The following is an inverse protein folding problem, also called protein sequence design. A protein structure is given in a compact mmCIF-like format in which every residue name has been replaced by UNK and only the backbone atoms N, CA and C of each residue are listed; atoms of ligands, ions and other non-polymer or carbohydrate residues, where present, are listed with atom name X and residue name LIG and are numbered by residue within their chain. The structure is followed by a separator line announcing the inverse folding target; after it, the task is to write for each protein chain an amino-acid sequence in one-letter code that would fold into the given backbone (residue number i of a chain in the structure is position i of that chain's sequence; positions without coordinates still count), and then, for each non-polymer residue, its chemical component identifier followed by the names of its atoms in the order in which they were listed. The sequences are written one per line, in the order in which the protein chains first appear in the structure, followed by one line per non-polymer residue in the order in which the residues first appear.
data_IF_294864236721
#
_entry.id   IF_294864236721
#
_cell.length_a   1.000
_cell.length_b   1.000
_cell.length_c   1.000
_cell.angle_alpha   90.00
_cell.angle_beta   90.00
_cell.angle_gamma   90.00
#
_symmetry.space_group_name_H-M   'P 1'
#
loop_
_entity.id
_entity.type
_entity.pdbx_description
1 polymer ?
#
# COMPACT_ATOMS: atom_id res chain seq x y z
N UNK A 1 -22.20 14.42 8.51
CA UNK A 1 -20.67 14.06 8.09
C UNK A 1 -21.08 13.96 6.71
N UNK A 2 -20.11 14.70 5.78
CA UNK A 2 -20.24 14.45 4.25
C UNK A 2 -19.43 13.11 3.76
N UNK A 3 -20.38 12.69 2.97
CA UNK A 3 -19.65 11.22 2.52
C UNK A 3 -18.35 11.38 1.84
N UNK A 4 -18.01 12.14 1.30
CA UNK A 4 -16.28 13.00 1.44
C UNK A 4 -15.64 12.61 2.63
N UNK A 5 -16.20 13.30 3.68
CA UNK A 5 -15.09 13.05 4.64
C UNK A 5 -14.83 11.76 5.21
N UNK A 6 -16.41 10.56 4.80
CA UNK A 6 -15.87 9.60 5.59
C UNK A 6 -15.00 8.80 4.60
N UNK A 7 -14.86 8.89 3.58
CA UNK A 7 -13.76 8.15 2.90
C UNK A 7 -12.86 8.91 3.10
N UNK A 8 -12.41 9.69 3.47
CA UNK A 8 -11.18 10.65 3.43
C UNK A 8 -10.38 9.94 4.62
N UNK A 9 -11.14 9.73 5.95
CA UNK A 9 -10.97 9.56 6.92
C UNK A 9 -10.38 7.88 6.96
N UNK A 10 -11.49 6.91 6.04
CA UNK A 10 -11.20 5.87 6.29
C UNK A 10 -9.81 5.54 5.07
N UNK A 11 -9.68 6.22 4.19
CA UNK A 11 -8.38 6.29 3.79
C UNK A 11 -7.08 6.86 4.48
N UNK A 12 -7.54 7.76 4.98
CA UNK A 12 -6.11 8.02 5.65
C UNK A 12 -6.01 6.84 6.72
N UNK A 13 -6.66 6.35 7.22
CA UNK A 13 -6.57 5.24 8.16
C UNK A 13 -5.90 3.54 7.78
N UNK A 14 -6.36 3.43 6.37
CA UNK A 14 -6.30 2.57 4.98
C UNK A 14 -4.30 2.62 4.63
N UNK A 15 -3.87 4.06 4.61
CA UNK A 15 -2.53 4.57 4.92
C UNK A 15 -1.62 4.37 5.55
N UNK A 16 -2.48 4.70 6.72
CA UNK A 16 -1.31 4.76 7.85
C UNK A 16 -1.22 3.41 8.51
N UNK A 17 -2.32 2.45 8.39
CA UNK A 17 -1.86 1.03 8.67
C UNK A 17 -1.11 0.19 7.79
N UNK A 18 -1.33 0.55 5.91
CA UNK A 18 -0.59 -0.05 5.16
C UNK A 18 1.15 0.60 5.34
N UNK A 19 1.71 1.92 5.40
CA UNK A 19 2.93 2.43 5.97
C UNK A 19 2.86 1.73 7.10
N UNK A 20 2.46 2.20 8.39
CA UNK A 20 2.89 1.15 9.64
C UNK A 20 3.09 0.01 9.58
N UNK A 21 2.24 -0.84 8.41
CA UNK A 21 2.71 -2.08 8.51
C UNK A 21 4.14 -2.55 8.14
N UNK A 22 4.34 -1.85 7.04
CA UNK A 22 4.93 -1.94 6.17
C UNK A 22 6.80 -1.79 7.02
N UNK A 23 6.90 -0.79 8.03
CA UNK A 23 8.02 -0.09 8.82
C UNK A 23 7.85 -1.00 9.90
N UNK A 24 6.58 -1.75 10.64
CA UNK A 24 6.82 -2.40 11.94
C UNK A 24 7.99 -3.87 11.84
N UNK A 25 8.11 -4.34 10.01
CA UNK A 25 9.32 -5.62 9.85
C UNK A 25 10.54 -5.32 10.57
N UNK A 26 10.96 -4.16 9.76
CA UNK A 26 12.33 -3.29 10.29
C UNK A 26 12.74 -3.31 11.26
N UNK A 27 11.40 -2.31 11.82
CA UNK A 27 11.67 -1.51 12.73
C UNK A 27 11.66 -1.99 14.15
N UNK A 28 10.89 -3.31 14.47
CA UNK A 28 10.26 -4.24 15.69
C UNK A 28 10.85 -5.46 15.32
N UNK A 29 10.62 -6.16 14.16
CA UNK A 29 10.63 -7.72 14.10
C UNK A 29 12.40 -7.74 14.01
N UNK A 30 13.03 -6.69 13.21
CA UNK A 30 14.38 -6.81 12.96
C UNK A 30 15.18 -7.02 14.21
N UNK A 31 15.17 -5.81 15.12
CA UNK A 31 15.85 -5.22 15.94
C UNK A 31 15.55 -6.61 17.59
N UNK A 32 14.50 -7.05 17.20
CA UNK A 32 13.98 -8.06 18.30
C UNK A 32 14.69 -9.53 18.18
N UNK A 33 14.70 -10.15 16.55
CA UNK A 33 15.14 -10.64 16.34
C UNK A 33 17.25 -10.75 16.66
N UNK A 34 17.64 -9.83 16.77
CA UNK A 34 19.26 -9.74 16.28
C UNK A 34 20.34 -10.86 16.78
N UNK A 35 19.59 -11.71 18.33
CA UNK A 35 20.40 -12.79 18.79
C UNK A 35 19.63 -13.88 18.54
N UNK A 36 18.50 -14.02 17.93
CA UNK A 36 17.64 -15.23 17.98
C UNK A 36 18.45 -16.39 16.52
N UNK A 37 18.35 -17.77 16.81
CA UNK A 37 18.60 -18.86 16.32
C UNK A 37 17.98 -18.86 15.16
N UNK A 38 16.92 -18.45 14.75
CA UNK A 38 15.61 -18.71 14.41
C UNK A 38 15.25 -17.51 13.31
N UNK A 39 16.09 -16.46 13.73
CA UNK A 39 15.59 -15.04 12.87
C UNK A 39 15.24 -15.19 11.32
N UNK A 40 15.87 -15.87 10.43
CA UNK A 40 15.79 -15.93 8.84
C UNK A 40 13.98 -16.36 8.83
N UNK A 41 14.19 -17.60 9.64
CA UNK A 41 12.55 -18.49 9.43
C UNK A 41 11.25 -17.43 9.60
N UNK A 42 11.84 -16.71 10.63
CA UNK A 42 10.40 -16.10 11.48
C UNK A 42 10.72 -14.60 10.49
N UNK A 43 11.80 -14.04 10.53
CA UNK A 43 11.38 -12.83 8.91
C UNK A 43 10.76 -13.04 7.99
N UNK A 44 11.27 -14.35 7.46
CA UNK A 44 10.40 -14.73 5.76
C UNK A 44 9.36 -14.69 6.25
N UNK A 45 8.85 -15.54 7.55
CA UNK A 45 7.23 -16.01 7.61
C UNK A 45 6.69 -14.82 8.03
N UNK A 46 7.12 -14.19 8.68
CA UNK A 46 6.32 -12.98 8.96
C UNK A 46 6.50 -11.54 7.93
N UNK A 47 7.56 -11.73 6.97
CA UNK A 47 7.56 -10.84 5.57
C UNK A 47 6.35 -11.34 4.52
N UNK A 48 5.99 -12.93 4.90
CA UNK A 48 4.91 -13.67 3.50
C UNK A 48 3.62 -13.06 4.02
N UNK A 49 3.47 -12.87 5.49
CA UNK A 49 1.89 -12.55 6.32
C UNK A 49 1.74 -11.23 5.84
N UNK A 50 3.04 -10.12 6.06
CA UNK A 50 3.08 -8.54 6.15
C UNK A 50 2.22 -8.57 4.86
N UNK A 51 2.87 -8.81 3.79
CA UNK A 51 2.60 -8.85 2.32
C UNK A 51 1.29 -9.16 1.39
N UNK A 52 0.70 -10.27 2.36
CA UNK A 52 -0.52 -10.20 1.83
C UNK A 52 -1.63 -9.22 2.30
N UNK A 53 -1.35 -8.81 3.34
CA UNK A 53 -2.12 -8.10 4.17
C UNK A 53 -1.80 -6.49 3.57
N UNK A 54 -0.81 -6.51 3.46
CA UNK A 54 -0.02 -5.19 2.64
C UNK A 54 -0.61 -5.16 1.09
N UNK A 55 -0.92 -6.46 0.53
CA UNK A 55 -1.88 -6.28 -1.18
C UNK A 55 -2.70 -5.37 -0.38
N UNK A 56 -3.89 -6.42 0.09
CA UNK A 56 -5.23 -6.15 0.40
C UNK A 56 -5.39 -4.69 1.00
N UNK A 57 -4.81 -3.94 1.88
CA UNK A 57 -4.72 -2.85 2.47
C UNK A 57 -4.44 -2.22 1.22
N UNK A 58 -3.91 -2.32 0.41
CA UNK A 58 -3.48 -1.43 -0.80
C UNK A 58 -4.52 -1.25 -1.89
N UNK A 59 -5.14 -2.65 -2.04
CA UNK A 59 -6.31 -2.51 -2.82
C UNK A 59 -7.30 -1.71 -2.16
N UNK A 60 -7.52 -1.39 -0.78
CA UNK A 60 -8.59 -0.50 -0.36
C UNK A 60 -8.57 0.45 -0.40
N UNK A 61 -6.76 1.11 -0.25
CA UNK A 61 -6.21 2.16 -0.55
C UNK A 61 -6.75 3.20 -2.05
N UNK A 62 -6.75 2.53 -2.96
CA UNK A 62 -7.17 3.02 -4.10
C UNK A 62 -8.64 3.03 -4.51
N UNK A 63 -9.28 1.79 -4.04
CA UNK A 63 -10.75 2.08 -3.98
C UNK A 63 -11.06 3.11 -3.38
N UNK A 64 -10.78 3.38 -1.92
CA UNK A 64 -11.10 4.47 -1.56
C UNK A 64 -10.88 5.81 -2.02
N UNK A 65 -9.68 5.63 -2.58
CA UNK A 65 -9.38 6.92 -3.16
C UNK A 65 -9.72 7.21 -4.65
N UNK A 66 -10.12 6.31 -5.43
CA UNK A 66 -11.47 6.51 -6.62
C UNK A 66 -12.88 7.11 -6.16
N UNK A 67 -13.40 5.94 -4.88
CA UNK A 67 -14.24 6.91 -4.24
C UNK A 67 -14.48 8.16 -4.22
N UNK A 68 -13.36 8.47 -3.46
CA UNK A 68 -13.10 9.67 -2.90
C UNK A 68 -13.30 10.79 -4.73
N UNK A 69 -12.27 10.46 -5.19
CA UNK A 69 -12.20 11.08 -6.58
C UNK A 69 -13.92 10.98 -7.03
N UNK A 70 -14.95 9.66 -7.12
CA UNK A 70 -16.32 10.13 -7.45
C UNK A 70 -16.85 11.10 -7.12
N UNK A 71 -16.99 11.10 -5.50
CA UNK A 71 -17.74 11.87 -5.03
C UNK A 71 -17.76 13.39 -4.87
N UNK A 72 -16.14 13.68 -5.73
CA UNK A 72 -15.71 15.43 -5.43
C UNK A 72 -16.43 15.79 -7.15
N UNK A 73 -15.93 14.75 -8.05
CA UNK A 73 -15.96 15.03 -9.49
C UNK A 73 -17.40 14.84 -10.07
N UNK A 74 -17.91 13.60 -9.75
CA UNK A 74 -19.78 13.42 -9.88
C UNK A 74 -19.08 12.92 -11.28
N UNK A 75 -18.27 12.62 -11.70
CA UNK A 75 -17.96 11.50 -13.60
C UNK A 75 -16.31 11.44 -13.25
N UNK A 76 -16.24 10.05 -13.80
CA UNK A 76 -14.89 9.54 -14.39
C UNK A 76 -14.19 10.10 -15.88
N UNK A 77 -15.41 10.48 -16.36
CA UNK A 77 -14.59 11.46 -17.47
C UNK A 77 -13.73 12.93 -17.81
N UNK A 78 -14.00 13.20 -15.95
CA UNK A 78 -13.08 14.49 -15.83
C UNK A 78 -11.70 14.01 -15.39
N UNK A 79 -11.17 13.02 -15.35
CA UNK A 79 -9.95 12.43 -14.75
C UNK A 79 -9.30 12.75 -15.54
N UNK A 80 -9.52 12.76 -16.94
CA UNK A 80 -8.21 13.42 -18.18
C UNK A 80 -8.54 14.72 -18.46
N UNK A 81 -9.55 15.47 -18.73
CA UNK A 81 -9.88 16.97 -18.77
C UNK A 81 -9.65 17.87 -17.83
N UNK A 82 -9.39 17.54 -16.16
CA UNK A 82 -9.49 18.56 -15.17
C UNK A 82 -8.26 18.25 -15.04
N UNK A 83 -7.34 19.69 -14.32
CA UNK A 83 -6.11 19.66 -13.52
C UNK A 83 -6.07 18.81 -12.62
N UNK A 84 -7.01 18.43 -11.65
CA UNK A 84 -7.17 17.85 -10.21
C UNK A 84 -7.49 16.56 -11.03
N UNK A 85 -8.16 15.78 -12.02
CA UNK A 85 -7.91 14.34 -12.13
C UNK A 85 -7.03 14.28 -13.18
N UNK A 86 -5.78 14.87 -13.89
CA UNK A 86 -4.71 14.83 -14.33
C UNK A 86 -3.46 14.23 -12.79
N UNK A 87 -3.63 15.39 -11.87
CA UNK A 87 -2.66 14.85 -10.58
C UNK A 87 -3.07 13.72 -9.47
N UNK A 88 -4.71 13.24 -9.96
CA UNK A 88 -4.98 11.69 -9.32
C UNK A 88 -4.55 10.72 -10.35
N UNK A 89 -4.57 10.95 -11.99
CA UNK A 89 -4.32 10.18 -12.51
C UNK A 89 -2.37 9.46 -12.14
N UNK A 90 -2.01 10.98 -12.23
CA UNK A 90 -0.43 10.62 -12.16
C UNK A 90 -0.18 9.93 -11.26
N UNK A 91 -0.91 10.27 -9.55
CA UNK A 91 -0.82 9.62 -8.29
C UNK A 91 -1.16 8.10 -8.76
N UNK A 92 -2.06 7.72 -9.33
CA UNK A 92 -2.05 6.39 -9.60
C UNK A 92 -1.31 5.71 -10.58
N UNK A 93 -0.71 6.04 -11.30
CA UNK A 93 0.51 5.71 -12.63
C UNK A 93 1.46 5.50 -11.52
N UNK A 94 2.36 6.37 -10.94
CA UNK A 94 2.95 6.22 -9.99
C UNK A 94 3.08 5.47 -9.08
N UNK A 95 1.47 5.19 -7.92
CA UNK A 95 1.81 3.93 -7.08
C UNK A 95 1.69 2.86 -8.32
N UNK A 96 0.96 2.46 -9.60
CA UNK A 96 1.37 0.89 -9.87
C UNK A 96 2.51 0.77 -10.49
N UNK A 97 3.62 1.33 -11.09
CA UNK A 97 5.20 1.45 -11.17
C UNK A 97 5.37 0.89 -9.61
N UNK A 98 5.21 1.73 -8.58
CA UNK A 98 5.88 1.23 -7.36
C UNK A 98 5.40 0.06 -6.99
N UNK A 99 3.89 -0.53 -7.26
CA UNK A 99 3.65 -1.65 -6.60
C UNK A 99 4.16 -2.92 -7.62
N UNK A 100 4.62 -2.45 -9.02
CA UNK A 100 5.20 -3.39 -9.96
C UNK A 100 6.49 -3.69 -9.50
N UNK A 101 7.18 -2.31 -9.16
CA UNK A 101 8.59 -2.92 -8.71
C UNK A 101 9.10 -3.69 -7.68
N UNK A 102 7.88 -3.47 -6.51
CA UNK A 102 7.73 -3.72 -5.30
C UNK A 102 7.65 -5.98 -5.47
N UNK A 103 6.51 -5.83 -6.32
CA UNK A 103 6.53 -7.75 -6.68
C UNK A 103 7.63 -7.80 -7.41
N UNK A 104 8.36 -7.16 -8.02
CA UNK A 104 9.78 -8.10 -9.22
C UNK A 104 10.79 -7.85 -7.83
N UNK A 105 11.20 -6.58 -6.67
CA UNK A 105 12.09 -6.94 -5.83
C UNK A 105 11.57 -7.97 -5.01
N UNK A 106 10.43 -8.30 -4.70
CA UNK A 106 10.14 -9.52 -3.60
C UNK A 106 10.34 -10.99 -4.39
N UNK A 107 9.94 -10.86 -5.79
CA UNK A 107 9.92 -12.04 -6.69
C UNK A 107 11.67 -12.18 -6.64
N UNK A 108 12.72 -11.71 -7.08
CA UNK A 108 14.17 -11.72 -6.67
C UNK A 108 14.54 -12.11 -5.54
N UNK A 109 14.35 -11.49 -4.09
CA UNK A 109 14.52 -12.01 -2.85
C UNK A 109 13.92 -13.29 -2.68
N UNK A 110 12.81 -13.90 -3.06
CA UNK A 110 12.63 -15.53 -3.28
C UNK A 110 13.13 -16.24 -3.70
N UNK A 111 13.32 -16.21 -4.72
CA UNK A 111 14.44 -16.66 -5.83
C UNK A 111 15.87 -16.95 -5.24
N UNK A 112 16.29 -15.85 -4.86
CA UNK A 112 17.42 -16.15 -3.84
C UNK A 112 17.98 -17.31 -2.66
N UNK A 113 16.60 -17.37 -2.33
CA UNK A 113 16.70 -18.42 -0.81
C UNK A 113 15.77 -19.86 -0.95
N UNK A 114 15.90 -20.00 -2.29
CA UNK A 114 15.84 -21.49 -3.31
C UNK A 114 16.92 -21.58 -3.58
#
# INVERSE_FOLDING_TARGET
MTAFALFKYLHLLLISLWVGGQLFLPLVILPVLKNSSDRENIIIKAGIRFRKVGHVVLAMIIITGLAMYYVKMGSFSTLFQTAYGKTVLTKLILFVLMWLANNYHEKYMLNAIE
#
